data_IF_436783065962
#
_entry.id   IF_436783065962
#
_cell.length_a   1.000
_cell.length_b   1.000
_cell.length_c   1.000
_cell.angle_alpha   90.00
_cell.angle_beta   90.00
_cell.angle_gamma   90.00
#
_symmetry.space_group_name_H-M   'P 1'
#
loop_
_entity.id
_entity.type
_entity.pdbx_description
1 polymer ?
#
# COMPACT_ATOMS: atom_id res chain seq x y z
N UNK A 1 -0.44 18.54 -16.20
CA UNK A 1 -1.45 17.38 -15.43
C UNK A 1 -1.59 18.97 -14.40
N UNK A 2 -3.27 18.89 -14.36
CA UNK A 2 -3.69 20.31 -13.45
C UNK A 2 -3.36 19.94 -11.90
N UNK A 3 -2.84 20.67 -11.01
CA UNK A 3 -2.57 20.10 -9.61
C UNK A 3 -3.89 21.04 -8.45
N UNK A 4 -4.37 20.67 -7.97
CA UNK A 4 -5.12 21.79 -6.83
C UNK A 4 -4.28 22.36 -6.24
N UNK A 5 -4.79 23.40 -5.85
CA UNK A 5 -3.62 24.72 -4.78
C UNK A 5 -3.41 23.83 -3.47
N UNK A 6 -4.85 23.16 -3.04
CA UNK A 6 -4.85 22.27 -1.62
C UNK A 6 -3.99 20.91 -1.76
N UNK A 7 -3.38 20.76 -3.23
CA UNK A 7 -2.43 19.38 -3.47
C UNK A 7 -1.00 20.16 -3.14
N UNK A 8 -1.20 21.51 -4.13
CA UNK A 8 0.33 22.05 -3.96
C UNK A 8 0.90 22.27 -2.80
N UNK A 9 -0.15 22.69 -1.85
CA UNK A 9 0.19 23.54 -0.47
C UNK A 9 1.01 22.41 0.56
N UNK A 10 0.04 21.08 0.57
CA UNK A 10 0.25 19.95 1.33
C UNK A 10 1.78 19.59 0.79
N UNK A 11 2.21 18.86 -0.36
CA UNK A 11 3.21 19.10 -1.13
C UNK A 11 4.68 20.19 -0.83
N UNK A 12 4.14 21.26 -0.29
CA UNK A 12 4.79 22.35 -0.32
C UNK A 12 5.42 22.01 1.27
N UNK A 13 4.34 21.69 1.92
CA UNK A 13 4.38 21.63 3.54
C UNK A 13 5.27 20.95 4.01
N UNK A 14 5.32 19.36 2.97
CA UNK A 14 5.86 18.18 3.43
C UNK A 14 7.45 18.73 2.93
N UNK A 15 7.88 19.32 1.59
CA UNK A 15 9.16 19.41 1.42
C UNK A 15 9.52 20.64 2.44
N UNK A 16 9.28 21.75 2.89
CA UNK A 16 9.73 22.63 4.12
C UNK A 16 9.80 21.72 5.31
N UNK A 17 9.27 20.84 5.46
CA UNK A 17 8.81 20.01 7.09
C UNK A 17 10.60 18.89 7.12
N UNK A 18 11.01 18.68 5.51
CA UNK A 18 12.13 17.99 5.19
C UNK A 18 13.07 19.27 5.15
N UNK A 19 13.04 20.28 5.08
CA UNK A 19 14.04 21.11 4.76
C UNK A 19 14.98 20.97 3.41
N UNK A 20 13.78 20.55 2.60
CA UNK A 20 14.01 20.55 0.52
C UNK A 20 12.90 21.46 0.19
N UNK A 21 14.02 22.20 -0.72
CA UNK A 21 13.63 23.32 -1.87
C UNK A 21 13.81 22.55 -2.91
N UNK A 22 12.55 22.86 -3.79
CA UNK A 22 11.92 21.89 -4.55
C UNK A 22 13.14 21.89 -6.03
N UNK A 23 13.72 23.41 -6.22
CA UNK A 23 14.92 23.29 -7.04
C UNK A 23 15.95 22.67 -6.34
N UNK A 24 16.32 21.84 -5.34
CA UNK A 24 17.18 20.98 -5.01
C UNK A 24 16.66 19.49 -5.07
N UNK A 25 16.01 19.22 -5.91
CA UNK A 25 15.31 18.32 -6.44
C UNK A 25 16.15 17.75 -7.51
N UNK A 26 16.81 16.68 -8.01
CA UNK A 26 16.83 16.10 -9.56
C UNK A 26 15.77 15.83 -9.77
N UNK A 27 15.36 14.81 -8.98
CA UNK A 27 14.31 13.71 -9.54
C UNK A 27 14.03 13.06 -8.12
N UNK A 28 12.79 11.79 -8.21
CA UNK A 28 12.46 11.20 -7.24
C UNK A 28 12.01 9.86 -7.85
N UNK A 29 12.09 9.33 -6.66
CA UNK A 29 11.97 7.38 -7.04
C UNK A 29 10.06 7.09 -5.45
N UNK A 30 9.66 6.69 -6.50
CA UNK A 30 8.14 6.30 -5.30
C UNK A 30 7.64 5.32 -5.43
N UNK A 31 7.37 4.03 -4.17
CA UNK A 31 7.52 2.67 -4.28
C UNK A 31 8.29 1.71 -4.73
N UNK A 32 9.45 2.44 -4.20
CA UNK A 32 10.67 1.42 -4.08
C UNK A 32 11.18 1.40 -2.61
N UNK A 33 11.61 -0.01 -2.59
CA UNK A 33 12.44 0.08 -1.03
C UNK A 33 14.22 0.94 -1.06
N UNK A 34 14.04 1.67 0.38
CA UNK A 34 15.31 2.03 0.09
C UNK A 34 16.37 1.62 0.94
N UNK A 35 17.84 1.47 0.33
CA UNK A 35 18.73 0.84 0.77
C UNK A 35 19.68 2.00 0.69
N UNK A 36 20.29 2.22 1.91
CA UNK A 36 21.32 3.04 2.87
C UNK A 36 22.36 2.28 2.14
N UNK A 37 23.37 3.18 1.11
CA UNK A 37 24.68 2.54 0.82
C UNK A 37 25.84 2.47 2.31
N UNK A 38 26.10 1.46 2.78
CA UNK A 38 27.12 1.52 4.15
C UNK A 38 27.76 2.90 3.41
N UNK A 39 28.38 4.06 4.48
CA UNK A 39 29.27 4.49 4.77
C UNK A 39 30.54 3.97 5.72
N UNK A 40 31.71 4.13 5.81
CA UNK A 40 32.60 3.46 6.34
C UNK A 40 32.86 3.43 7.96
N UNK A 41 32.05 4.21 8.25
CA UNK A 41 31.27 4.13 9.60
C UNK A 41 30.37 3.31 10.54
N UNK A 42 30.39 2.17 11.38
CA UNK A 42 29.39 1.44 11.81
C UNK A 42 28.42 1.69 12.28
N UNK A 43 27.74 2.89 11.48
CA UNK A 43 26.17 3.34 11.71
C UNK A 43 25.19 2.41 11.02
N UNK A 44 24.33 1.36 11.28
CA UNK A 44 23.55 0.34 10.96
C UNK A 44 22.66 1.05 10.07
N UNK A 45 22.44 0.73 8.31
CA UNK A 45 21.83 1.31 7.87
C UNK A 45 20.23 1.13 7.52
N UNK A 46 20.45 2.31 7.90
CA UNK A 46 18.61 2.87 7.58
C UNK A 46 18.11 2.12 6.61
N UNK A 47 17.64 1.00 6.45
CA UNK A 47 17.43 0.91 5.08
C UNK A 47 15.78 1.28 5.48
N UNK A 48 14.81 1.24 4.67
CA UNK A 48 13.04 1.89 4.35
C UNK A 48 12.87 0.81 3.78
N UNK A 49 11.57 -0.11 3.89
CA UNK A 49 10.79 -0.78 3.69
C UNK A 49 9.18 -0.55 3.91
N UNK A 50 8.45 -1.24 3.12
CA UNK A 50 6.85 -1.36 2.98
C UNK A 50 6.28 -0.14 2.25
N UNK A 51 4.91 -0.04 2.56
CA UNK A 51 4.29 1.21 1.50
C UNK A 51 4.48 2.58 1.48
N UNK A 52 4.57 3.16 0.60
CA UNK A 52 4.45 4.67 0.41
C UNK A 52 5.85 5.53 1.10
N UNK A 53 6.99 4.83 0.46
CA UNK A 53 8.63 5.14 0.33
C UNK A 53 8.52 5.99 -1.26
N UNK A 54 8.62 7.54 -0.83
CA UNK A 54 9.42 8.46 -1.56
C UNK A 54 11.22 9.06 -1.15
N UNK A 55 12.01 8.20 -2.31
CA UNK A 55 13.00 9.14 -1.99
C UNK A 55 13.39 10.17 -3.29
N UNK A 56 13.91 11.39 -2.88
CA UNK A 56 13.96 12.74 -3.24
C UNK A 56 15.36 12.66 -3.71
N UNK A 57 15.79 12.52 -4.79
CA UNK A 57 17.42 12.58 -5.48
C UNK A 57 17.80 13.70 -5.47
N UNK A 58 18.48 14.64 -4.98
CA UNK A 58 19.04 15.90 -4.78
C UNK A 58 20.37 16.45 -5.46
N UNK A 59 20.21 17.34 -6.52
CA UNK A 59 21.66 17.76 -7.30
C UNK A 59 22.56 17.50 -6.88
N UNK A 60 22.98 17.79 -5.20
CA UNK A 60 24.00 17.65 -4.28
C UNK A 60 24.69 16.15 -4.41
N UNK A 61 23.92 15.22 -5.28
CA UNK A 61 24.53 13.86 -5.16
C UNK A 61 23.88 13.46 -3.89
N UNK A 62 22.98 13.51 -3.03
CA UNK A 62 22.68 13.43 -1.67
C UNK A 62 20.76 12.33 -1.89
N UNK A 63 20.41 11.71 -1.69
CA UNK A 63 19.65 11.16 -1.43
C UNK A 63 18.64 11.47 -0.16
N UNK A 64 17.37 11.22 -0.22
CA UNK A 64 16.63 11.69 0.77
C UNK A 64 15.08 10.68 0.92
N UNK A 65 15.41 9.26 1.59
CA UNK A 65 14.05 8.67 1.99
C UNK A 65 13.34 8.76 2.93
N UNK A 66 11.52 9.79 2.23
CA UNK A 66 10.80 9.96 3.40
C UNK A 66 9.40 8.76 3.27
N UNK A 67 9.12 8.73 4.69
CA UNK A 67 7.71 7.80 4.65
C UNK A 67 6.56 8.78 4.47
N UNK A 68 5.46 8.58 3.12
CA UNK A 68 4.51 9.14 2.90
C UNK A 68 3.45 7.45 3.48
N UNK A 69 2.94 7.64 4.68
CA UNK A 69 1.73 7.21 5.02
C UNK A 69 0.38 7.94 4.10
N UNK A 70 -0.99 6.90 4.30
CA UNK A 70 -1.64 7.86 3.05
C UNK A 70 -2.41 8.97 3.86
N UNK A 71 -2.19 9.05 5.31
CA UNK A 71 -2.64 10.19 5.60
C UNK A 71 -1.88 11.49 5.59
N UNK A 72 -0.45 11.47 4.85
CA UNK A 72 0.27 12.60 4.80
C UNK A 72 0.10 12.80 2.71
N UNK A 73 -1.20 11.86 2.42
CA UNK A 73 -1.46 12.26 1.11
C UNK A 73 -0.54 12.42 0.21
N UNK A 74 0.07 10.94 -0.14
CA UNK A 74 0.94 10.87 -0.78
C UNK A 74 0.94 10.55 -2.52
N UNK A 75 -1.05 10.86 -2.96
CA UNK A 75 -1.08 11.33 -4.59
C UNK A 75 -0.76 13.13 -4.26
N UNK A 76 -0.77 13.90 -3.20
CA UNK A 76 -1.25 15.23 -3.93
C UNK A 76 0.49 15.53 -3.56
N UNK A 77 0.94 14.85 -3.36
CA UNK A 77 2.79 15.22 -3.02
C UNK A 77 3.34 14.51 -4.57
N UNK A 78 3.15 13.32 -5.53
CA UNK A 78 3.38 12.63 -6.45
C UNK A 78 2.87 13.71 -7.19
N UNK A 79 1.15 14.17 -7.37
CA UNK A 79 0.95 14.78 -8.34
C UNK A 79 1.82 16.08 -8.52
N UNK A 80 1.78 16.74 -7.76
CA UNK A 80 3.12 17.92 -7.89
C UNK A 80 4.16 17.86 -8.11
N UNK A 81 4.99 16.95 -7.58
CA UNK A 81 6.21 16.85 -7.67
C UNK A 81 6.42 16.39 -9.83
N UNK A 82 5.46 15.62 -10.26
CA UNK A 82 5.22 15.43 -11.28
C UNK A 82 4.79 16.96 -12.09
N UNK A 83 4.00 17.38 -11.39
CA UNK A 83 3.71 18.64 -12.49
C UNK A 83 4.19 19.56 -12.71
N UNK A 84 5.65 19.76 -11.40
CA UNK A 84 6.53 20.35 -11.59
C UNK A 84 7.79 20.04 -12.62
N UNK A 85 7.79 19.06 -13.61
CA UNK A 85 8.04 18.41 -14.52
C UNK A 85 9.53 17.67 -13.89
N UNK A 86 9.50 17.70 -12.58
CA UNK A 86 10.24 16.49 -11.89
C UNK A 86 10.25 15.02 -12.65
N UNK A 87 11.79 14.33 -12.81
CA UNK A 87 11.86 13.22 -13.00
C UNK A 87 11.32 12.46 -12.31
N UNK A 88 10.44 11.23 -12.67
CA UNK A 88 10.41 9.76 -12.04
C UNK A 88 11.09 8.60 -12.50
N UNK A 89 12.23 8.66 -11.47
CA UNK A 89 13.33 7.35 -11.98
C UNK A 89 12.89 6.53 -12.67
N UNK A 90 12.50 5.62 -10.90
CA UNK A 90 11.90 4.51 -10.86
C UNK A 90 10.78 4.13 -11.84
N UNK A 91 9.62 4.54 -12.69
CA UNK A 91 9.11 4.81 -13.19
C UNK A 91 9.75 4.22 -14.98
N UNK A 92 8.86 2.73 -15.23
CA UNK A 92 9.28 2.25 -16.46
C UNK A 92 8.01 2.05 -17.10
N UNK A 93 7.56 2.89 -18.01
CA UNK A 93 6.00 2.86 -19.02
C UNK A 93 6.68 1.29 -20.04
N UNK A 94 5.59 0.59 -19.83
CA UNK A 94 5.67 -0.97 -20.25
C UNK A 94 4.30 -0.48 -21.63
N UNK A 95 4.62 -1.63 -22.35
CA UNK A 95 3.80 -2.36 -23.24
C UNK A 95 3.32 -3.55 -23.15
N UNK A 96 1.74 -3.95 -23.70
CA UNK A 96 1.37 -5.33 -23.77
C UNK A 96 1.97 -5.96 -24.01
N UNK A 97 2.82 -7.24 -24.19
CA UNK A 97 3.53 -8.47 -24.58
C UNK A 97 2.53 -9.38 -25.03
N UNK A 98 1.65 -10.11 -24.63
CA UNK A 98 0.68 -10.96 -24.92
C UNK A 98 -0.44 -10.40 -25.37
N UNK A 99 -0.70 -11.30 -26.37
CA UNK A 99 -2.60 -10.69 -26.63
C UNK A 99 -3.36 -11.36 -26.00
N UNK A 100 -3.23 -12.12 -24.93
CA UNK A 100 -4.18 -12.68 -24.07
C UNK A 100 -3.95 -13.18 -22.93
N UNK A 101 -4.72 -12.42 -21.64
CA UNK A 101 -4.33 -12.57 -20.23
C UNK A 101 -5.22 -13.41 -19.83
N UNK A 102 -4.79 -14.90 -19.26
CA UNK A 102 -5.41 -15.49 -18.52
C UNK A 102 -5.99 -15.15 -17.62
N UNK A 103 -7.62 -15.29 -17.44
CA UNK A 103 -8.39 -14.53 -16.29
C UNK A 103 -7.84 -16.18 -14.80
N UNK A 104 -7.19 -15.23 -13.99
CA UNK A 104 -6.94 -16.09 -12.67
C UNK A 104 -6.93 -15.12 -11.18
N UNK A 105 -7.50 -15.86 -10.67
CA UNK A 105 -8.31 -15.60 -9.00
C UNK A 105 -7.10 -15.78 -8.15
N UNK A 106 -6.65 -15.02 -7.38
CA UNK A 106 -5.20 -15.27 -6.65
C UNK A 106 -6.51 -15.36 -4.90
N UNK A 107 -6.43 -16.10 -4.68
CA UNK A 107 -7.36 -16.22 -3.61
C UNK A 107 -7.19 -17.20 -2.24
N UNK A 108 -6.92 -17.22 -0.84
CA UNK A 108 -6.40 -17.61 -0.06
C UNK A 108 -7.50 -17.69 1.12
N UNK A 109 -8.21 -19.16 1.85
CA UNK A 109 -9.02 -19.22 3.26
C UNK A 109 -7.73 -18.55 4.06
N UNK A 110 -8.47 -17.92 5.27
CA UNK A 110 -8.20 -17.41 6.36
C UNK A 110 -8.33 -17.35 7.22
N UNK A 111 -8.32 -17.93 8.46
CA UNK A 111 -8.28 -18.51 9.39
C UNK A 111 -8.68 -17.21 10.10
N UNK A 112 -7.68 -16.07 10.11
CA UNK A 112 -7.64 -14.83 10.65
C UNK A 112 -9.29 -13.90 9.97
N UNK A 113 -9.36 -14.02 8.80
CA UNK A 113 -11.30 -13.71 8.39
C UNK A 113 -12.01 -14.70 9.30
N UNK A 114 -12.17 -15.73 9.36
CA UNK A 114 -13.05 -16.18 9.97
C UNK A 114 -13.26 -15.71 11.59
N UNK A 115 -12.53 -15.45 12.26
CA UNK A 115 -12.21 -14.98 13.71
C UNK A 115 -12.56 -13.78 13.78
N UNK A 116 -12.07 -13.06 12.96
CA UNK A 116 -12.63 -11.39 12.88
C UNK A 116 -14.11 -11.21 12.23
N UNK A 117 -14.74 -12.38 11.70
CA UNK A 117 -16.21 -12.20 11.59
C UNK A 117 -16.95 -12.89 12.75
N UNK A 118 -16.18 -13.76 13.41
CA UNK A 118 -16.82 -14.23 14.70
C UNK A 118 -17.13 -13.48 15.41
N UNK A 119 -16.04 -12.54 15.51
CA UNK A 119 -15.37 -11.28 16.94
C UNK A 119 -16.74 -10.28 16.41
N UNK A 120 -16.29 -9.90 15.17
CA UNK A 120 -17.94 -8.57 14.76
C UNK A 120 -19.42 -9.27 15.48
N UNK A 121 -19.78 -10.99 15.28
CA UNK A 121 -21.07 -11.08 15.29
C UNK A 121 -21.13 -11.64 16.68
N UNK A 122 -20.41 -11.79 18.10
CA UNK A 122 -20.53 -12.17 19.49
C UNK A 122 -20.50 -10.15 19.58
N UNK A 123 -19.25 -9.52 19.46
CA UNK A 123 -19.94 -7.33 19.76
C UNK A 123 -20.90 -7.34 19.29
N UNK A 124 -21.46 -7.90 18.22
CA UNK A 124 -22.76 -7.79 17.80
C UNK A 124 -23.84 -7.58 18.68
N UNK A 125 -23.85 -9.17 18.77
CA UNK A 125 -25.05 -9.81 19.91
C UNK A 125 -24.67 -9.18 21.15
N UNK A 126 -23.63 -9.02 21.46
CA UNK A 126 -23.20 -8.63 23.38
C UNK A 126 -23.86 -7.35 23.66
N UNK A 127 -23.61 -5.99 22.24
CA UNK A 127 -24.22 -5.14 22.04
C UNK A 127 -25.21 -4.81 22.46
N UNK A 128 -26.49 -6.08 21.71
CA UNK A 128 -27.34 -5.69 21.54
C UNK A 128 -28.03 -6.52 23.14
N UNK A 129 -27.62 -7.29 23.30
CA UNK A 129 -28.08 -7.85 24.92
C UNK A 129 -27.91 -7.05 25.74
N UNK A 130 -26.68 -6.29 25.60
CA UNK A 130 -26.50 -5.16 26.94
C UNK A 130 -27.52 -3.79 26.97
N UNK A 131 -27.94 -3.23 25.55
CA UNK A 131 -29.08 -2.49 25.41
C UNK A 131 -30.65 -3.33 25.96
N UNK A 132 -30.76 -4.20 25.53
CA UNK A 132 -32.03 -4.69 25.67
C UNK A 132 -32.15 -5.43 27.13
N UNK A 133 -31.04 -5.00 28.03
CA UNK A 133 -30.78 -5.69 29.74
C UNK A 133 -31.48 -4.73 30.20
N UNK A 134 -32.37 -4.67 31.66
CA UNK A 134 -32.60 -3.91 32.32
C UNK A 134 -31.69 -2.96 33.28
N UNK A 135 -30.31 -3.23 33.00
CA UNK A 135 -29.55 -2.40 34.01
C UNK A 135 -29.05 -1.26 33.64
N UNK A 136 -29.69 -0.35 34.10
CA UNK A 136 -29.61 1.86 34.01
C UNK A 136 -27.82 1.81 33.27
N UNK A 137 -27.28 1.16 34.08
CA UNK A 137 -25.18 1.08 32.87
C UNK A 137 -25.33 0.50 31.46
N UNK A 138 -26.14 -0.41 31.27
CA UNK A 138 -26.21 -1.15 30.06
C UNK A 138 -26.04 -0.33 28.86
N UNK A 139 -26.21 0.57 28.59
CA UNK A 139 -25.50 1.79 27.80
C UNK A 139 -24.13 1.74 27.58
N UNK A 140 -22.86 1.56 28.63
CA UNK A 140 -21.58 1.40 28.15
C UNK A 140 -21.38 0.51 27.59
N UNK A 141 -21.37 -1.04 28.44
CA UNK A 141 -21.13 -1.95 27.50
C UNK A 141 -21.78 -2.14 26.35
N UNK A 142 -22.85 -1.34 26.26
CA UNK A 142 -23.32 -1.72 24.66
C UNK A 142 -22.50 -0.70 23.21
N UNK A 143 -22.25 0.57 23.88
CA UNK A 143 -21.39 1.55 22.80
C UNK A 143 -20.11 0.69 22.97
N UNK A 144 -19.32 0.33 23.50
CA UNK A 144 -18.02 -0.44 23.45
C UNK A 144 -18.15 -1.74 22.73
N UNK A 145 -19.19 -2.32 22.78
CA UNK A 145 -19.21 -4.01 21.87
C UNK A 145 -19.36 -3.33 20.81
N UNK A 146 -20.50 -2.18 20.58
CA UNK A 146 -20.83 -1.34 18.74
C UNK A 146 -19.85 -0.90 18.12
N UNK A 147 -18.85 -0.52 18.87
CA UNK A 147 -17.24 -0.01 18.54
C UNK A 147 -16.55 -0.96 17.95
N UNK A 148 -16.38 -1.82 19.16
CA UNK A 148 -15.76 -3.16 18.45
C UNK A 148 -16.36 -3.90 16.91
N UNK A 149 -17.85 -4.15 17.41
CA UNK A 149 -18.23 -4.88 16.25
C UNK A 149 -18.03 -3.98 14.61
N UNK A 150 -17.90 -2.33 14.91
CA UNK A 150 -17.66 -1.37 13.55
C UNK A 150 -16.13 -1.88 13.28
N UNK A 151 -15.44 -1.88 14.49
CA UNK A 151 -13.98 -1.88 14.17
C UNK A 151 -13.24 -3.42 13.31
N UNK A 152 -14.32 -4.37 13.95
CA UNK A 152 -13.85 -5.93 13.47
C UNK A 152 -14.36 -6.35 11.92
N UNK A 153 -15.59 -5.17 11.46
CA UNK A 153 -16.55 -5.57 9.85
C UNK A 153 -15.74 -4.36 8.98
N UNK A 154 -14.58 -3.55 9.32
CA UNK A 154 -14.16 -2.46 9.04
C UNK A 154 -12.63 -3.33 8.73
N UNK A 155 -12.29 -4.36 9.80
CA UNK A 155 -10.45 -4.86 9.31
C UNK A 155 -10.78 -5.87 8.53
N UNK A 156 -12.51 -6.56 8.60
CA UNK A 156 -12.77 -7.48 7.49
C UNK A 156 -12.66 -6.96 5.90
N UNK A 157 -13.29 -5.89 5.60
CA UNK A 157 -13.30 -5.14 4.70
C UNK A 157 -11.84 -4.01 4.15
N UNK A 158 -11.17 -4.02 5.10
CA UNK A 158 -9.75 -3.47 4.10
C UNK A 158 -8.91 -3.77 4.75
N UNK A 159 -8.65 -5.26 5.38
CA UNK A 159 -7.14 -6.26 5.09
C UNK A 159 -7.49 -7.46 4.49
N UNK A 160 -8.73 -7.95 4.49
CA UNK A 160 -8.43 -9.38 3.43
C UNK A 160 -9.14 -9.21 2.04
N UNK A 161 -8.40 -8.27 1.51
CA UNK A 161 -8.35 -8.16 -0.09
C UNK A 161 -7.78 -9.10 -0.36
N UNK A 162 -8.27 -9.79 -1.81
CA UNK A 162 -7.43 -10.93 -3.08
C UNK A 162 -7.91 -10.53 -4.22
N UNK A 163 -7.30 -11.08 -5.28
CA UNK A 163 -7.06 -10.12 -6.65
C UNK A 163 -7.69 -11.11 -7.36
N UNK A 164 -8.31 -10.62 -8.94
CA UNK A 164 -8.47 -11.20 -10.10
C UNK A 164 -8.02 -10.58 -11.29
N UNK A 165 -6.90 -11.57 -12.01
CA UNK A 165 -6.39 -11.08 -13.11
C UNK A 165 -7.54 -11.31 -14.29
N UNK A 166 -7.23 -10.68 -15.00
CA UNK A 166 -8.72 -10.81 -16.18
C UNK A 166 -7.41 -10.51 -17.68
N UNK A 167 -8.20 -10.20 -18.57
CA UNK A 167 -7.61 -10.15 -19.87
C UNK A 167 -7.35 -8.58 -20.19
N UNK A 168 -8.29 -7.75 -19.36
CA UNK A 168 -8.39 -6.66 -19.38
C UNK A 168 -8.33 -5.46 -18.33
N UNK A 169 -7.57 -6.01 -17.07
CA UNK A 169 -8.03 -5.29 -15.76
C UNK A 169 -7.18 -5.80 -14.36
N UNK A 170 -7.13 -5.71 -13.48
CA UNK A 170 -6.51 -5.79 -12.28
C UNK A 170 -7.94 -5.77 -11.43
N UNK A 171 -8.49 -6.48 -10.93
CA UNK A 171 -9.70 -6.75 -10.19
C UNK A 171 -9.36 -6.99 -8.91
N UNK A 172 -9.85 -6.26 -7.87
CA UNK A 172 -9.31 -6.72 -6.27
C UNK A 172 -10.81 -6.38 -5.52
N UNK A 173 -10.76 -7.72 -5.05
CA UNK A 173 -11.94 -7.85 -4.08
C UNK A 173 -11.95 -8.04 -3.07
N UNK A 174 -12.72 -7.47 -2.07
CA UNK A 174 -13.22 -7.05 -0.55
C UNK A 174 -13.96 -7.48 0.15
N UNK A 175 -14.55 -7.58 1.45
CA UNK A 175 -15.80 -7.96 1.48
C UNK A 175 -16.89 -7.08 1.46
N UNK A 176 -17.75 -7.02 0.68
CA UNK A 176 -18.77 -6.51 0.25
C UNK A 176 -18.12 -5.46 -0.93
N UNK A 177 -16.92 -5.24 -1.45
CA UNK A 177 -16.83 -4.74 -2.55
C UNK A 177 -16.17 -5.35 -3.71
N UNK A 178 -16.10 -4.97 -4.85
CA UNK A 178 -15.29 -5.08 -5.88
C UNK A 178 -14.60 -3.72 -6.43
N UNK A 179 -13.29 -3.85 -7.04
CA UNK A 179 -12.70 -2.44 -7.64
C UNK A 179 -11.88 -3.29 -8.61
N UNK A 180 -12.78 -2.77 -9.92
CA UNK A 180 -11.59 -3.23 -11.49
C UNK A 180 -10.99 -2.04 -11.66
N UNK A 181 -9.53 -1.75 -11.75
CA UNK A 181 -8.72 -0.98 -12.45
C UNK A 181 -8.38 -1.76 -14.43
N UNK A 182 -8.84 -1.26 -15.07
CA UNK A 182 -8.10 -1.83 -16.38
C UNK A 182 -6.58 -0.96 -16.63
N UNK A 183 -5.74 -2.02 -17.26
CA UNK A 183 -5.13 -2.10 -17.24
C UNK A 183 -4.15 -0.64 -18.13
N UNK A 184 -4.76 -0.08 -18.79
CA UNK A 184 -4.47 1.26 -19.58
C UNK A 184 -4.59 2.41 -18.21
N UNK A 185 -5.25 2.35 -17.08
CA UNK A 185 -5.51 3.06 -16.13
C UNK A 185 -4.26 2.86 -14.84
N UNK A 186 -3.34 1.70 -15.07
CA UNK A 186 -2.64 1.75 -14.33
C UNK A 186 -1.10 1.79 -14.81
N UNK A 187 -0.04 2.73 -13.78
CA UNK A 187 0.61 3.24 -14.16
C UNK A 187 2.30 1.98 -13.30
N UNK A 188 1.98 2.10 -12.18
CA UNK A 188 2.50 1.42 -11.20
C UNK A 188 2.19 0.97 -10.46
N UNK A 189 2.47 -0.71 -9.95
CA UNK A 189 1.91 -1.47 -9.13
C UNK A 189 3.47 -1.84 -8.43
N UNK A 190 3.29 -2.01 -6.64
CA UNK A 190 4.48 -2.61 -5.88
C UNK A 190 3.81 -3.51 -5.27
N UNK A 191 4.53 -4.43 -4.84
CA UNK A 191 4.25 -5.71 -3.66
C UNK A 191 4.92 -5.39 -2.72
N UNK A 192 4.68 -5.48 -1.33
CA UNK A 192 5.93 -5.22 -0.13
C UNK A 192 5.24 -5.40 1.28
N UNK A 193 5.84 -5.80 2.22
CA UNK A 193 5.73 -5.92 3.88
C UNK A 193 4.87 -5.02 4.10
N UNK A 194 3.90 -5.19 4.82
CA UNK A 194 3.20 -4.08 5.73
C UNK A 194 4.29 -3.57 6.52
N UNK A 195 3.95 -2.61 6.89
CA UNK A 195 4.81 -1.82 8.23
C UNK A 195 4.26 -2.24 9.32
N UNK A 196 3.01 -3.28 9.48
CA UNK A 196 2.34 -3.47 10.52
C UNK A 196 2.45 -5.58 10.59
N UNK A 197 2.99 -5.56 12.29
CA UNK A 197 3.56 -7.06 12.32
C UNK A 197 2.80 -7.89 12.18
N UNK A 198 1.17 -7.99 12.04
CA UNK A 198 0.38 -8.30 12.00
C UNK A 198 -0.20 -8.87 10.40
N UNK A 199 -0.02 -7.83 9.73
CA UNK A 199 0.19 -8.01 8.17
C UNK A 199 1.02 -8.08 7.35
N UNK A 200 0.93 -9.02 6.57
CA UNK A 200 2.36 -9.69 5.90
C UNK A 200 2.47 -9.01 4.47
N UNK A 201 1.24 -8.63 3.75
CA UNK A 201 1.81 -8.23 2.40
C UNK A 201 0.61 -6.71 1.68
N UNK A 202 1.36 -6.19 1.41
CA UNK A 202 0.14 -5.35 0.58
C UNK A 202 0.59 -4.95 -0.52
N UNK A 203 -0.30 -3.95 -1.32
CA UNK A 203 -0.16 -3.76 -2.63
C UNK A 203 -0.27 -2.25 -3.02
N UNK A 204 0.81 -1.54 -3.16
CA UNK A 204 0.84 -0.42 -3.74
C UNK A 204 0.46 -0.46 -5.18
N UNK A 205 -0.71 0.67 -5.54
CA UNK A 205 -1.10 1.03 -6.90
C UNK A 205 -0.87 2.42 -7.25
N UNK A 206 -0.29 3.06 -8.50
CA UNK A 206 -0.68 4.23 -8.74
C UNK A 206 -1.08 4.31 -10.15
N UNK A 207 -2.35 4.93 -10.25
CA UNK A 207 -3.58 4.90 -11.54
C UNK A 207 -2.40 6.24 -12.73
N UNK A 208 -3.38 6.12 -13.62
CA UNK A 208 -3.08 7.46 -14.49
C UNK A 208 -2.71 8.96 -14.02
N UNK A 209 -3.50 9.18 -13.37
CA UNK A 209 -3.80 10.54 -12.60
C UNK A 209 -2.60 10.77 -11.33
N UNK A 210 -1.59 9.71 -11.03
CA UNK A 210 -0.73 9.19 -9.91
C UNK A 210 -1.62 9.55 -9.10
N UNK A 211 -2.66 8.95 -8.30
CA UNK A 211 -3.21 8.48 -7.48
C UNK A 211 -2.89 7.62 -6.81
N UNK A 212 -2.28 7.65 -5.55
CA UNK A 212 -1.67 6.39 -5.30
C UNK A 212 -3.11 5.89 -4.25
N UNK A 213 -3.20 4.44 -3.88
CA UNK A 213 -4.10 3.59 -3.28
C UNK A 213 -3.14 2.42 -2.99
N UNK A 214 -3.70 2.12 -1.31
CA UNK A 214 -3.07 1.00 -0.74
C UNK A 214 -4.26 0.27 -0.40
N UNK A 215 -3.61 -1.03 -0.53
CA UNK A 215 -4.35 -2.27 -0.61
C UNK A 215 -3.96 -3.47 0.17
N UNK A 216 -4.10 -3.89 1.30
CA UNK A 216 -3.83 -4.90 1.76
C UNK A 216 -4.15 -6.06 1.85
N UNK A 217 -4.00 -6.95 1.57
CA UNK A 217 -4.11 -7.97 0.31
C UNK A 217 -3.56 -9.61 0.98
N UNK A 218 -4.15 -9.86 2.19
CA UNK A 218 -4.28 -10.99 3.17
C UNK A 218 -4.13 -11.95 2.67
N UNK A 219 -5.21 -12.01 1.85
CA UNK A 219 -5.95 -13.30 1.14
C UNK A 219 -5.19 -13.73 0.01
N UNK A 220 -3.87 -13.20 -0.40
CA UNK A 220 -2.83 -13.80 -1.42
C UNK A 220 -1.59 -14.06 -1.04
N UNK A 221 -1.71 -15.50 -1.47
CA UNK A 221 -0.38 -15.78 -1.19
C UNK A 221 0.98 -15.35 -1.39
N UNK A 222 1.58 -15.29 -0.79
CA UNK A 222 3.35 -14.46 -0.92
C UNK A 222 4.17 -15.16 -2.30
N UNK A 223 3.98 -16.56 -2.01
CA UNK A 223 4.84 -17.53 -3.19
C UNK A 223 4.29 -16.70 -5.04
N UNK A 224 2.84 -16.12 -4.97
CA UNK A 224 2.20 -15.95 -6.02
C UNK A 224 2.25 -14.40 -6.28
N UNK A 225 3.03 -13.92 -5.38
CA UNK A 225 3.34 -12.12 -5.63
C UNK A 225 4.02 -11.89 -7.14
N UNK A 226 5.21 -12.64 -7.18
CA UNK A 226 6.11 -12.73 -8.14
C UNK A 226 5.47 -13.23 -9.15
N UNK A 227 4.39 -14.03 -9.62
CA UNK A 227 3.98 -14.46 -10.80
C UNK A 227 2.71 -13.44 -10.72
N UNK A 228 1.90 -12.71 -10.05
CA UNK A 228 0.78 -11.66 -10.31
C UNK A 228 1.56 -10.21 -10.64
N UNK A 229 2.87 -10.08 -10.62
CA UNK A 229 3.75 -9.16 -11.09
C UNK A 229 3.69 -9.11 -12.64
N UNK A 230 4.80 -10.54 -12.83
CA UNK A 230 4.99 -10.86 -14.11
C UNK A 230 3.74 -10.87 -15.14
N UNK A 231 2.99 -11.09 -14.47
CA UNK A 231 1.92 -11.12 -15.33
C UNK A 231 1.05 -9.69 -15.58
N UNK A 232 1.40 -8.66 -14.63
CA UNK A 232 1.18 -7.12 -14.88
C UNK A 232 2.01 -6.82 -15.77
N UNK A 233 3.51 -7.00 -15.29
CA UNK A 233 4.24 -6.13 -16.58
C UNK A 233 3.87 -7.18 -18.09
N UNK A 234 3.68 -8.17 -18.33
CA UNK A 234 2.95 -8.46 -19.54
C UNK A 234 2.12 -7.97 -20.17
N UNK A 235 0.92 -7.30 -19.18
CA UNK A 235 -0.12 -6.21 -19.14
C UNK A 235 0.50 -4.84 -19.51
N UNK A 236 1.66 -4.78 -19.70
CA UNK A 236 2.38 -2.90 -19.87
C UNK A 236 2.35 -3.10 -18.30
N UNK A 237 1.97 -3.02 -17.03
CA UNK A 237 1.83 -1.81 -16.13
C UNK A 237 3.31 -2.50 -15.59
N UNK A 238 3.99 -1.21 -14.74
CA UNK A 238 5.35 -1.28 -14.55
C UNK A 238 4.66 -1.76 -12.61
N UNK A 239 4.86 -3.41 -12.62
CA UNK A 239 4.71 -4.24 -11.33
C UNK A 239 5.90 -4.56 -10.80
N UNK A 240 6.11 -4.32 -9.72
CA UNK A 240 7.47 -5.28 -9.04
C UNK A 240 7.13 -5.55 -7.56
N UNK A 241 7.47 -6.91 -7.34
CA UNK A 241 7.41 -7.57 -5.94
C UNK A 241 8.47 -7.39 -5.25
N UNK A 242 8.32 -6.42 -4.45
CA UNK A 242 9.73 -6.44 -3.50
C UNK A 242 9.72 -7.43 -2.58
N UNK A 243 9.21 -8.46 -2.24
CA UNK A 243 9.44 -9.52 -1.10
C UNK A 243 10.46 -10.68 -1.23
N UNK A 244 11.32 -11.04 -0.32
CA UNK A 244 12.03 -11.96 -0.17
C UNK A 244 12.31 -12.57 -1.70
N UNK A 245 12.43 -14.16 -1.44
CA UNK A 245 12.00 -15.46 -0.78
C UNK A 245 12.36 -15.60 0.74
N UNK A 246 13.38 -15.12 1.19
CA UNK A 246 13.84 -15.65 2.68
C UNK A 246 13.61 -14.63 3.79
N UNK A 247 12.99 -13.64 3.58
CA UNK A 247 12.44 -12.59 4.58
C UNK A 247 10.80 -12.71 4.62
N UNK A 248 10.77 -13.58 6.00
CA UNK A 248 9.14 -13.88 6.61
C UNK A 248 8.46 -12.64 7.25
N UNK A 249 9.41 -11.51 7.24
CA UNK A 249 8.53 -10.38 8.47
C UNK A 249 9.65 -9.17 7.83
N UNK A 250 9.19 -7.74 8.30
CA UNK A 250 9.20 -6.81 8.16
C UNK A 250 10.47 -6.28 8.88
N UNK A 251 10.29 -7.13 10.12
CA UNK A 251 12.26 -6.89 11.23
C UNK A 251 12.80 -8.00 10.41
N UNK A 252 12.69 -8.31 9.57
CA UNK A 252 13.80 -9.78 9.42
C UNK A 252 15.23 -9.05 8.70
N UNK A 253 16.15 -8.88 9.70
CA UNK A 253 17.52 -7.99 9.09
C UNK A 253 18.55 -9.28 8.40
N UNK A 254 18.76 -8.63 7.57
CA UNK A 254 19.90 -9.62 6.86
C UNK A 254 21.26 -10.06 7.98
N UNK A 255 21.27 -11.67 8.51
CA UNK A 255 22.33 -11.67 8.91
C UNK A 255 23.05 -12.16 7.94
N UNK A 256 24.17 -10.79 7.53
CA UNK A 256 25.36 -11.03 6.25
C UNK A 256 26.04 -12.19 6.77
N UNK A 257 26.17 -13.79 6.16
CA UNK A 257 27.37 -14.92 6.36
C UNK A 257 28.14 -15.03 5.79
#
# INVERSE_FOLDING_TARGET
>A
MEVTSKEQKRAEQLLQSQHIGLHQIKSFSFMKRYHQVPRKSNLAAKDKYGPGILTLHLKEGKEKAIYLPPFRHPSSVIRYLVSQEIPFDNYVPGERTVAEIPTETYQRPSLYMFWFFVLFLMFLILGYYSISSNVWWGFIPAIISFALSLFFISMLMTRFCYLTLDNNGLIIHSVGRTIRYPYQNLRKVNFDFAREQNFTHVMELLDNDYRYRLFYIGRVSRKKLNEIAERLQQAGVDATCSLNDNKRFFQDTYISH
#
